data_IF_000763529210
#
_entry.id   IF_000763529210
#
_cell.length_a   1.000
_cell.length_b   1.000
_cell.length_c   1.000
_cell.angle_alpha   90.00
_cell.angle_beta   90.00
_cell.angle_gamma   90.00
#
_symmetry.space_group_name_H-M   'P 1'
#
loop_
_entity.id
_entity.type
_entity.pdbx_description
1 polymer ?
#
# COMPACT_ATOMS: atom_id res chain seq x y z
N UNK A 1 9.87 2.97 -7.70
CA UNK A 1 10.62 1.40 -7.66
C UNK A 1 8.84 0.77 -7.69
N UNK A 2 8.91 -0.07 -8.64
CA UNK A 2 7.89 -1.27 -8.48
C UNK A 2 8.07 -2.22 -7.80
N UNK A 3 7.62 -3.43 -7.75
CA UNK A 3 7.37 -4.59 -6.87
C UNK A 3 5.98 -5.68 -7.51
N UNK A 4 6.09 -6.77 -7.74
CA UNK A 4 5.58 -7.79 -8.10
C UNK A 4 5.26 -9.37 -7.11
N UNK A 5 4.29 -9.62 -6.79
CA UNK A 5 3.71 -10.53 -6.14
C UNK A 5 2.62 -11.20 -6.14
N UNK A 6 2.60 -12.50 -6.28
CA UNK A 6 1.54 -12.69 -6.48
C UNK A 6 0.66 -14.28 -5.16
N UNK A 7 -0.04 -13.88 -4.32
CA UNK A 7 0.14 -14.73 -3.18
C UNK A 7 -1.51 -15.09 -3.28
N UNK A 8 -1.89 -16.53 -3.13
CA UNK A 8 -2.60 -17.16 -3.38
C UNK A 8 -4.12 -17.08 -4.45
N UNK A 9 -3.51 -16.95 -5.24
CA UNK A 9 -4.10 -16.00 -6.62
C UNK A 9 -4.43 -14.26 -6.83
N UNK A 10 -4.12 -13.86 -5.79
CA UNK A 10 -4.14 -12.77 -5.33
C UNK A 10 -3.05 -11.95 -6.20
N UNK A 11 -2.91 -11.10 -6.97
CA UNK A 11 -2.11 -10.32 -7.47
C UNK A 11 -1.93 -8.86 -6.88
N UNK A 12 -0.77 -8.48 -6.74
CA UNK A 12 -0.32 -7.53 -5.95
C UNK A 12 1.09 -6.73 -6.39
N UNK A 13 0.76 -5.06 -6.89
CA UNK A 13 1.73 -4.63 -7.43
C UNK A 13 1.77 -3.75 -5.88
N UNK A 14 2.80 -3.33 -6.11
CA UNK A 14 3.69 -2.42 -5.22
C UNK A 14 4.38 -1.20 -5.70
N UNK A 15 3.97 0.25 -6.05
CA UNK A 15 4.67 1.39 -6.27
C UNK A 15 4.98 2.27 -5.28
N UNK A 16 6.59 2.65 -5.09
CA UNK A 16 6.82 3.86 -4.05
C UNK A 16 7.50 4.65 -4.97
N UNK A 17 7.16 6.10 -4.30
CA UNK A 17 7.86 7.25 -5.02
C UNK A 17 8.21 7.94 -3.61
N UNK A 18 9.36 8.91 -3.74
CA UNK A 18 9.60 10.08 -3.31
C UNK A 18 8.75 10.99 -3.09
N UNK A 19 8.53 11.99 -1.45
CA UNK A 19 7.83 12.70 -1.65
C UNK A 19 8.34 14.04 -0.73
N UNK A 20 7.54 15.57 -1.37
CA UNK A 20 8.02 16.52 -0.64
C UNK A 20 6.91 17.13 0.32
N UNK A 21 5.89 16.80 -0.07
CA UNK A 21 4.60 17.41 0.40
C UNK A 21 3.61 16.15 0.83
N UNK A 22 2.10 16.45 1.43
CA UNK A 22 1.07 15.57 1.29
C UNK A 22 -0.01 15.52 -0.42
N UNK A 23 0.66 16.56 -0.77
CA UNK A 23 0.09 16.62 -2.13
C UNK A 23 0.48 15.85 -3.40
N UNK A 24 1.93 15.70 -3.18
CA UNK A 24 3.18 14.94 -3.76
C UNK A 24 2.16 13.40 -3.95
N UNK A 25 1.96 12.78 -2.02
CA UNK A 25 1.24 11.48 -2.32
C UNK A 25 -0.24 11.38 -2.72
N UNK A 26 -0.54 12.40 -2.39
CA UNK A 26 -1.77 12.39 -3.58
C UNK A 26 -2.09 12.28 -4.94
N UNK A 27 -0.84 13.18 -5.35
CA UNK A 27 -1.24 13.63 -7.35
C UNK A 27 -0.56 11.65 -7.60
N UNK A 28 0.89 10.87 -6.34
CA UNK A 28 0.88 9.80 -7.20
C UNK A 28 0.10 8.89 -7.06
N UNK A 29 -0.64 8.72 -5.90
CA UNK A 29 -1.97 8.01 -6.29
C UNK A 29 -3.08 7.76 -7.28
N UNK A 30 -3.17 8.87 -7.25
CA UNK A 30 -4.33 9.86 -8.22
C UNK A 30 -3.63 8.90 -9.66
N UNK A 31 -2.60 9.40 -9.67
CA UNK A 31 -1.75 8.77 -11.21
C UNK A 31 -1.93 7.24 -11.66
N UNK A 32 -1.36 6.76 -10.56
CA UNK A 32 -1.18 5.32 -10.78
C UNK A 32 -2.10 4.35 -10.04
N UNK A 33 -3.08 4.55 -9.33
CA UNK A 33 -4.53 4.05 -9.10
C UNK A 33 -4.66 3.29 -10.44
N UNK A 34 -5.24 1.56 -10.45
CA UNK A 34 -5.88 1.08 -11.24
C UNK A 34 -7.14 1.05 -10.70
N UNK A 35 -8.38 1.64 -11.94
CA UNK A 35 -9.75 1.61 -11.40
C UNK A 35 -10.61 0.15 -11.38
N UNK A 36 -9.68 -0.62 -11.85
CA UNK A 36 -9.99 -2.23 -12.47
C UNK A 36 -9.73 -2.99 -11.04
N UNK A 37 -8.29 -2.66 -10.28
CA UNK A 37 -7.89 -2.96 -9.20
C UNK A 37 -9.62 -3.33 -8.19
N UNK A 38 -9.14 -4.34 -7.40
CA UNK A 38 -10.20 -4.38 -5.96
C UNK A 38 -10.17 -3.47 -5.15
N UNK A 39 -8.63 -2.99 -5.12
CA UNK A 39 -8.09 -2.48 -3.54
C UNK A 39 -6.70 -1.69 -4.20
N UNK A 40 -6.73 -0.28 -3.43
CA UNK A 40 -5.38 1.02 -4.61
C UNK A 40 -5.21 1.24 -2.83
N UNK A 41 -5.02 0.42 -1.96
CA UNK A 41 -4.15 0.52 -0.55
C UNK A 41 -3.21 1.16 -0.59
N UNK A 42 -2.90 2.43 0.32
CA UNK A 42 -1.50 3.27 0.32
C UNK A 42 -1.42 3.32 1.90
N UNK A 43 -0.22 4.17 1.89
CA UNK A 43 0.32 4.62 2.85
C UNK A 43 1.82 6.14 2.69
N UNK A 44 1.70 6.76 3.20
CA UNK A 44 2.76 7.65 3.38
C UNK A 44 3.52 8.23 4.69
N UNK A 45 4.53 9.13 4.78
CA UNK A 45 5.26 9.14 5.60
C UNK A 45 6.07 10.51 5.16
N UNK A 46 6.13 11.74 5.71
CA UNK A 46 6.60 12.84 5.71
C UNK A 46 6.49 13.95 7.16
N UNK A 47 8.17 13.56 7.95
CA UNK A 47 8.49 13.95 8.85
C UNK A 47 7.43 13.11 9.82
N UNK A 48 6.66 13.87 10.66
CA UNK A 48 5.80 13.60 11.86
C UNK A 48 4.42 13.44 11.62
N UNK A 49 4.27 13.81 9.88
CA UNK A 49 2.67 13.73 9.20
C UNK A 49 2.71 12.18 8.22
N UNK A 50 1.92 11.50 8.45
CA UNK A 50 1.49 10.15 7.65
C UNK A 50 0.33 10.29 7.97
N UNK A 51 0.21 8.91 6.98
CA UNK A 51 -1.35 8.68 6.68
C UNK A 51 -1.47 7.42 5.57
N UNK A 52 -2.82 6.54 5.92
CA UNK A 52 -2.66 5.34 5.28
C UNK A 52 -4.13 4.99 5.01
N UNK A 53 -4.61 4.16 4.17
CA UNK A 53 -6.02 3.99 3.45
C UNK A 53 -5.90 2.60 3.04
N UNK A 54 -6.80 2.23 3.47
CA UNK A 54 -7.18 0.66 3.32
C UNK A 54 -7.93 -0.09 1.65
N UNK A 55 -8.73 0.95 1.33
CA UNK A 55 -8.98 1.42 0.06
C UNK A 55 -10.30 0.16 0.27
N UNK A 56 -11.40 -0.01 1.40
CA UNK A 56 -12.32 -0.94 1.43
C UNK A 56 -11.79 -2.70 1.90
N UNK A 57 -10.40 -2.64 2.13
CA UNK A 57 -10.21 -3.59 2.50
C UNK A 57 -10.31 -3.80 4.08
N UNK A 58 -10.58 -4.86 4.50
CA UNK A 58 -10.75 -4.89 6.21
C UNK A 58 -10.26 -3.81 6.98
N UNK A 59 -10.57 -3.10 7.73
CA UNK A 59 -9.58 -2.07 8.64
C UNK A 59 -8.73 -1.74 9.52
N UNK A 60 -7.30 -1.05 8.93
CA UNK A 60 -5.90 -1.68 9.66
C UNK A 60 -5.34 -3.21 8.79
N UNK A 61 -6.01 -3.90 7.78
CA UNK A 61 -5.43 -4.88 7.49
C UNK A 61 -4.26 -4.31 5.94
N UNK A 62 -4.37 -3.21 5.63
CA UNK A 62 -3.42 -2.93 4.32
C UNK A 62 -2.89 -1.76 5.05
N UNK A 63 -3.24 -0.74 4.60
CA UNK A 63 -2.46 0.43 4.70
C UNK A 63 -1.74 0.74 6.16
N UNK A 64 -2.47 0.58 7.22
CA UNK A 64 -1.36 0.53 8.75
C UNK A 64 -0.36 -0.10 8.27
N UNK A 65 -0.68 -1.96 7.67
CA UNK A 65 0.74 -2.22 7.56
C UNK A 65 1.85 -1.77 6.76
N UNK A 66 1.46 -1.17 5.19
CA UNK A 66 2.19 -0.35 4.77
C UNK A 66 2.87 0.53 5.28
N UNK A 67 2.40 1.15 6.17
CA UNK A 67 2.82 2.39 6.69
C UNK A 67 3.87 1.58 8.18
N UNK A 68 3.85 0.83 8.54
CA UNK A 68 4.67 0.13 9.80
C UNK A 68 5.39 -0.56 9.24
N UNK A 69 5.59 -0.92 7.85
CA UNK A 69 6.96 -1.05 6.79
C UNK A 69 7.53 -0.06 6.44
N UNK A 70 6.99 0.86 6.06
CA UNK A 70 8.01 2.45 6.12
C UNK A 70 8.75 2.77 7.21
N UNK A 71 7.86 2.96 8.20
CA UNK A 71 8.54 2.78 9.24
C UNK A 71 9.51 2.22 10.39
N UNK A 72 9.37 0.59 10.13
CA UNK A 72 10.15 -0.34 10.51
C UNK A 72 11.61 -0.32 10.22
N UNK A 73 11.67 0.45 8.22
CA UNK A 73 12.76 0.27 7.57
C UNK A 73 13.19 1.70 7.98
N UNK A 74 13.14 2.63 8.51
CA UNK A 74 13.62 4.26 8.68
C UNK A 74 13.10 4.94 8.14
N UNK A 75 12.90 4.82 6.77
CA UNK A 75 12.12 5.72 5.84
C UNK A 75 11.32 6.88 5.95
N UNK A 76 11.60 7.60 5.44
CA UNK A 76 10.58 9.01 5.58
C UNK A 76 10.53 10.24 3.86
N UNK A 77 9.88 10.59 4.12
CA UNK A 77 9.51 11.63 2.33
C UNK A 77 9.12 10.45 1.55
N UNK A 78 8.47 9.25 2.05
CA UNK A 78 7.81 8.32 0.96
C UNK A 78 6.17 8.38 0.61
N UNK A 79 5.67 7.55 -0.80
CA UNK A 79 4.49 7.39 -0.27
C UNK A 79 4.30 6.54 -1.18
N UNK A 80 3.76 5.04 -0.52
CA UNK A 80 3.50 3.66 -0.69
C UNK A 80 2.14 3.28 -1.11
N UNK A 81 1.75 3.08 -2.64
CA UNK A 81 0.68 2.76 -3.39
C UNK A 81 1.01 0.94 -3.41
N UNK A 82 -0.31 0.26 -2.59
CA UNK A 82 -0.13 -1.40 -3.09
C UNK A 82 -1.38 -1.52 -4.17
N UNK A 83 -1.44 -1.91 -5.09
CA UNK A 83 -2.57 -2.46 -6.02
C UNK A 83 -3.10 -3.89 -6.15
N UNK A 84 -4.12 -4.31 -5.43
CA UNK A 84 -4.29 -5.70 -5.20
C UNK A 84 -5.48 -6.15 -6.55
N UNK A 85 -5.37 -6.60 -6.71
CA UNK A 85 -6.63 -7.61 -7.84
C UNK A 85 -7.00 -9.07 -6.82
N UNK A 86 -8.37 -8.93 -6.41
CA UNK A 86 -8.87 -10.77 -6.08
C UNK A 86 -8.74 -11.63 -6.75
N UNK A 87 -7.91 -12.82 -6.08
CA UNK A 87 -7.55 -14.06 -6.73
C UNK A 87 -8.74 -14.99 -6.53
N UNK A 88 -9.99 -14.91 -5.85
CA UNK A 88 -10.72 -15.67 -5.78
C UNK A 88 -10.56 -16.75 -4.39
N UNK A 89 -9.43 -16.58 -3.87
CA UNK A 89 -9.27 -17.07 -2.21
C UNK A 89 -8.84 -16.00 -1.16
N UNK A 90 -9.79 -15.91 -0.12
CA UNK A 90 -9.56 -14.78 1.30
C UNK A 90 -8.23 -15.40 1.49
N UNK A 91 -7.51 -14.27 2.13
CA UNK A 91 -6.49 -14.42 2.77
C UNK A 91 -6.38 -14.33 4.55
N UNK A 92 -7.24 -13.91 4.47
CA UNK A 92 -7.81 -13.69 6.33
C UNK A 92 -7.30 -12.25 6.69
N UNK A 93 -7.70 -12.29 7.83
CA UNK A 93 -6.98 -10.69 8.16
C UNK A 93 -5.18 -10.20 8.41
N UNK A 94 -4.80 -11.72 8.89
CA UNK A 94 -3.61 -11.35 9.15
C UNK A 94 -2.70 -12.13 7.90
N UNK A 95 -3.18 -12.51 7.02
CA UNK A 95 -2.90 -12.74 5.49
C UNK A 95 -2.30 -11.84 5.02
N UNK A 96 -3.64 -10.75 4.92
CA UNK A 96 -3.70 -9.36 4.30
C UNK A 96 -2.90 -8.55 4.79
N UNK A 97 -2.53 -8.24 6.17
CA UNK A 97 -1.78 -7.70 6.80
C UNK A 97 0.13 -8.09 6.20
N UNK A 98 0.48 -9.25 6.15
CA UNK A 98 1.66 -9.80 5.66
C UNK A 98 1.81 -9.36 4.60
N UNK A 99 0.62 -9.81 3.41
CA UNK A 99 0.56 -9.03 1.93
C UNK A 99 1.67 -7.78 1.85
N UNK A 100 0.41 -7.17 2.32
CA UNK A 100 0.28 -5.54 1.96
C UNK A 100 1.89 -5.16 2.79
N UNK A 101 2.05 -5.15 4.18
CA UNK A 101 3.30 -4.81 4.47
C UNK A 101 4.73 -5.43 4.41
N UNK A 102 4.59 -6.79 4.07
CA UNK A 102 5.99 -7.82 3.55
C UNK A 102 5.74 -7.28 1.90
N UNK A 103 5.38 -6.84 1.36
CA UNK A 103 5.84 -6.51 -0.36
C UNK A 103 5.62 -5.01 0.04
N UNK A 104 6.02 -3.63 1.28
CA UNK A 104 6.46 -2.82 1.01
C UNK A 104 7.23 -1.87 1.44
#
# INVERSE_FOLDING_TARGET
>A
CEFREEIRKSRFITLAAPITSPQDAQAFFEQHSDLNATHNCWAWKLADQYRSNDDGEPGGTAGRPILAAIEAQGFDQVAVLVIRWYGGIQLGTGGLARAYGGGA
#
